data_IF_320954576331
#
_entry.id   IF_320954576331
#
_cell.length_a   1.000
_cell.length_b   1.000
_cell.length_c   1.000
_cell.angle_alpha   90.00
_cell.angle_beta   90.00
_cell.angle_gamma   90.00
#
_symmetry.space_group_name_H-M   'P 1'
#
loop_
_entity.id
_entity.type
_entity.pdbx_description
1 polymer ?
#
# COMPACT_ATOMS: atom_id res chain seq x y z
N UNK A 1 1.74 8.18 -18.63
CA UNK A 1 2.81 7.67 -17.43
C UNK A 1 2.28 8.81 -16.63
N UNK A 2 1.63 8.69 -15.69
CA UNK A 2 1.34 10.27 -14.56
C UNK A 2 1.98 10.11 -13.52
N UNK A 3 2.83 11.05 -12.75
CA UNK A 3 3.53 11.14 -11.62
C UNK A 3 2.68 10.02 -10.59
N UNK A 4 3.23 9.80 -9.40
CA UNK A 4 2.79 9.25 -8.60
C UNK A 4 3.19 8.91 -7.13
N UNK A 5 3.52 8.78 -6.13
CA UNK A 5 4.43 8.25 -4.98
C UNK A 5 3.56 6.91 -4.78
N UNK A 6 5.08 5.97 -5.33
CA UNK A 6 4.74 4.44 -5.04
C UNK A 6 5.29 3.90 -4.06
N UNK A 7 4.61 3.49 -3.22
CA UNK A 7 5.04 3.16 -1.60
C UNK A 7 5.32 1.74 -1.32
N UNK A 8 6.65 1.41 -2.00
CA UNK A 8 7.51 0.33 -2.18
C UNK A 8 7.52 -0.18 -0.33
N UNK A 9 8.27 -1.40 -0.24
CA UNK A 9 8.51 -2.02 0.59
C UNK A 9 8.13 -1.70 2.04
N UNK A 10 6.61 -1.33 2.06
CA UNK A 10 5.58 -1.61 3.36
C UNK A 10 5.71 -2.83 3.35
N UNK A 11 6.45 -2.75 5.19
CA UNK A 11 6.52 -4.43 6.15
C UNK A 11 7.04 -3.32 7.44
N UNK A 12 6.37 -4.01 8.26
CA UNK A 12 6.60 -4.31 9.69
C UNK A 12 6.92 -5.59 10.45
N UNK A 13 8.22 -5.37 11.16
CA UNK A 13 8.50 -6.91 11.55
C UNK A 13 7.51 -7.06 12.79
N UNK A 14 7.39 -8.64 12.49
CA UNK A 14 6.82 -9.48 13.47
C UNK A 14 5.95 -8.99 14.74
N UNK A 15 6.96 -9.27 15.35
CA UNK A 15 7.13 -8.25 17.10
C UNK A 15 6.56 -7.18 17.58
N UNK A 16 6.53 -6.14 15.95
CA UNK A 16 5.41 -4.83 16.18
C UNK A 16 4.51 -4.70 15.57
N UNK A 17 3.88 -5.82 14.68
CA UNK A 17 2.15 -5.94 14.22
C UNK A 17 1.35 -5.58 15.23
N UNK A 18 0.45 -5.03 14.48
CA UNK A 18 -0.83 -4.33 15.44
C UNK A 18 -0.94 -3.03 16.35
N UNK A 19 0.76 -2.46 16.07
CA UNK A 19 0.96 -1.38 16.51
C UNK A 19 1.04 -0.50 16.41
N UNK A 20 -0.12 -0.42 14.97
CA UNK A 20 -0.31 1.14 13.90
C UNK A 20 1.35 0.98 13.68
N UNK A 21 2.19 0.75 13.35
CA UNK A 21 3.70 0.87 12.81
C UNK A 21 3.16 1.17 11.22
N UNK A 22 2.38 0.31 10.44
CA UNK A 22 2.25 0.04 9.29
C UNK A 22 0.65 1.91 8.46
N UNK A 23 0.10 1.87 9.24
CA UNK A 23 -0.64 3.47 9.46
C UNK A 23 0.30 4.46 9.40
N UNK A 24 1.24 4.59 10.12
CA UNK A 24 2.25 5.80 10.15
C UNK A 24 3.24 5.51 8.69
N UNK A 25 3.28 4.92 8.16
CA UNK A 25 4.10 4.64 6.76
C UNK A 25 2.83 4.95 5.81
N UNK A 26 2.23 4.25 6.17
CA UNK A 26 0.81 4.93 5.04
C UNK A 26 0.87 6.17 4.64
N UNK A 27 0.49 6.65 5.86
CA UNK A 27 0.40 8.25 6.35
C UNK A 27 1.19 9.19 5.57
N UNK A 28 2.57 8.88 6.02
CA UNK A 28 3.31 9.44 5.60
C UNK A 28 4.01 9.58 3.97
N UNK A 29 3.22 8.64 3.57
CA UNK A 29 3.48 8.14 2.25
C UNK A 29 2.43 9.25 1.52
N UNK A 30 1.23 9.40 1.86
CA UNK A 30 -0.33 10.23 1.30
C UNK A 30 -0.02 11.62 1.72
N UNK A 31 0.61 11.82 2.77
CA UNK A 31 0.97 13.36 3.01
C UNK A 31 2.08 13.86 1.82
N UNK A 32 3.04 12.62 1.78
CA UNK A 32 3.96 13.45 0.55
C UNK A 32 3.40 13.33 -0.69
N UNK A 33 2.39 12.55 -1.26
CA UNK A 33 1.23 12.61 -2.28
C UNK A 33 0.71 14.05 -2.64
N UNK A 34 0.13 14.41 -1.46
CA UNK A 34 -0.63 15.32 -1.12
C UNK A 34 0.13 16.58 -1.28
N UNK A 35 1.21 16.79 -1.11
CA UNK A 35 2.29 17.62 -1.03
C UNK A 35 2.40 18.36 -2.43
N UNK A 36 2.78 17.29 -3.18
CA UNK A 36 3.35 17.06 -4.99
C UNK A 36 1.61 16.81 -5.79
N UNK A 37 1.06 17.20 -5.12
CA UNK A 37 -0.60 17.24 -5.78
C UNK A 37 -0.54 15.87 -6.89
N UNK A 38 -0.31 14.69 -6.27
CA UNK A 38 0.02 13.67 -7.46
C UNK A 38 -0.96 12.41 -6.28
N UNK A 39 -1.61 11.04 -7.09
CA UNK A 39 -2.27 10.05 -6.16
C UNK A 39 -0.63 9.71 -5.67
N UNK A 40 -0.98 8.47 -4.97
CA UNK A 40 -0.51 7.65 -4.01
C UNK A 40 -0.94 6.49 -4.64
N UNK A 41 0.41 5.21 -4.86
CA UNK A 41 0.11 4.25 -5.64
C UNK A 41 0.80 2.98 -4.77
N UNK A 42 0.22 1.38 -4.82
CA UNK A 42 1.08 0.20 -4.34
C UNK A 42 0.18 -0.90 -4.83
N UNK A 43 1.03 -1.86 -4.64
CA UNK A 43 0.61 -3.46 -5.07
C UNK A 43 0.70 -4.04 -3.28
N UNK A 44 -0.28 -4.62 -3.57
CA UNK A 44 -0.51 -5.49 -2.33
C UNK A 44 -0.81 -6.47 -2.17
N UNK A 45 -0.61 -8.21 -1.75
CA UNK A 45 -1.53 -8.76 -1.10
C UNK A 45 -3.09 -8.77 -0.69
N UNK A 46 -4.02 -9.82 -0.70
CA UNK A 46 -5.07 -9.65 0.11
C UNK A 46 -5.16 -9.25 1.15
N UNK A 47 -4.20 -9.50 1.98
CA UNK A 47 -4.39 -9.45 3.51
C UNK A 47 -4.01 -8.10 3.83
N UNK A 48 -3.52 -7.15 3.15
CA UNK A 48 -3.08 -5.96 3.43
C UNK A 48 -4.12 -4.74 2.75
N UNK A 49 -5.48 -5.00 2.11
CA UNK A 49 -6.38 -4.27 1.81
C UNK A 49 -7.05 -3.25 2.86
N UNK A 50 -7.14 -4.35 3.87
CA UNK A 50 -8.24 -3.70 4.85
C UNK A 50 -7.32 -2.28 5.41
N UNK A 51 -6.51 -2.48 5.82
CA UNK A 51 -5.52 -0.80 6.59
C UNK A 51 -4.95 0.00 5.22
N UNK A 52 -5.08 -0.23 3.60
CA UNK A 52 -5.06 0.58 2.78
C UNK A 52 -6.13 1.50 2.47
N UNK A 53 -7.48 0.94 2.52
CA UNK A 53 -9.04 1.31 2.38
C UNK A 53 -9.29 2.03 3.23
N UNK A 54 -8.78 2.23 4.49
CA UNK A 54 -9.11 3.24 5.91
C UNK A 54 -7.78 4.05 5.36
N UNK A 55 -7.23 4.68 4.69
CA UNK A 55 -6.09 5.82 3.77
C UNK A 55 -6.94 6.19 2.93
N UNK A 56 -8.04 6.22 2.05
CA UNK A 56 -8.61 6.00 1.26
C UNK A 56 -7.97 5.75 -0.10
N UNK A 57 -7.39 4.89 -0.02
CA UNK A 57 -6.96 3.57 -1.16
C UNK A 57 -8.15 2.73 -1.89
N UNK A 58 -8.43 2.93 -2.93
CA UNK A 58 -9.14 2.37 -3.39
C UNK A 58 -8.71 1.02 -5.09
N UNK A 59 -8.81 -0.19 -4.78
CA UNK A 59 -8.47 -1.03 -5.28
C UNK A 59 -8.87 -0.36 -7.30
N UNK A 60 -7.98 -0.89 -8.06
CA UNK A 60 -7.56 -0.52 -9.17
C UNK A 60 -7.21 -1.65 -10.67
N UNK A 61 -8.09 -2.33 -10.54
CA UNK A 61 -8.03 -3.77 -11.75
C UNK A 61 -8.25 -4.58 -10.88
N UNK A 62 -8.39 -5.85 -11.40
CA UNK A 62 -8.37 -6.97 -11.19
C UNK A 62 -7.63 -7.51 -10.13
N UNK A 63 -8.65 -8.62 -9.26
CA UNK A 63 -7.57 -9.83 -8.31
C UNK A 63 -6.27 -10.77 -9.30
N UNK A 64 -5.14 -10.38 -9.27
CA UNK A 64 -4.45 -11.32 -10.46
C UNK A 64 -4.22 -12.26 -9.07
N UNK A 65 -4.89 -13.80 -9.29
CA UNK A 65 -4.36 -15.20 -9.26
C UNK A 65 -3.00 -15.12 -9.54
N UNK A 66 -1.59 -15.82 -8.96
CA UNK A 66 -0.93 -16.47 -9.54
C UNK A 66 -0.36 -17.73 -8.86
N UNK A 67 -0.46 -18.98 -9.71
CA UNK A 67 -0.35 -19.77 -9.01
C UNK A 67 1.68 -19.73 -8.73
N UNK A 68 2.40 -19.96 -8.04
CA UNK A 68 3.49 -19.88 -7.85
C UNK A 68 4.33 -21.11 -8.07
N UNK A 69 3.73 -22.19 -8.00
CA UNK A 69 4.24 -23.36 -8.53
C UNK A 69 4.29 -24.34 -10.03
N UNK A 70 4.15 -23.02 -11.03
CA UNK A 70 4.24 -22.96 -11.93
C UNK A 70 5.58 -22.25 -12.22
N UNK A 71 6.29 -21.77 -11.14
CA UNK A 71 7.40 -21.17 -11.66
C UNK A 71 8.83 -21.85 -11.17
#
# INVERSE_FOLDING_TARGET
>A
NSPCWILMHMVTHPSHRGKGAAGLLIRWGVEQAEKDQVPAYLEAGVMGRPIYKRYGFVQIGDLLEVDLKEF
#
